data_IF_179324590826
#
_entry.id   IF_179324590826
#
_cell.length_a   1.000
_cell.length_b   1.000
_cell.length_c   1.000
_cell.angle_alpha   90.00
_cell.angle_beta   90.00
_cell.angle_gamma   90.00
#
_symmetry.space_group_name_H-M   'P 1'
#
loop_
_entity.id
_entity.type
_entity.pdbx_description
1 polymer ?
#
# COMPACT_ATOMS: atom_id res chain seq x y z
N UNK A 1 -17.50 17.68 0.13
CA UNK A 1 -16.80 17.30 -0.94
C UNK A 1 -16.54 16.28 -1.51
N UNK A 2 -17.49 16.44 -2.52
CA UNK A 2 -18.11 15.47 -3.24
C UNK A 2 -16.74 14.51 -3.87
N UNK A 3 -17.19 13.60 -4.67
CA UNK A 3 -16.19 12.23 -4.94
C UNK A 3 -15.38 13.07 -6.28
N UNK A 4 -15.85 13.75 -6.92
CA UNK A 4 -15.46 14.21 -8.31
C UNK A 4 -14.45 15.14 -8.35
N UNK A 5 -14.58 16.44 -7.20
CA UNK A 5 -13.38 16.90 -6.73
C UNK A 5 -12.33 16.46 -5.49
N UNK A 6 -12.30 15.06 -5.25
CA UNK A 6 -11.72 14.35 -4.56
C UNK A 6 -10.72 13.59 -5.72
N UNK A 7 -11.27 12.75 -6.43
CA UNK A 7 -10.77 12.52 -7.74
C UNK A 7 -9.67 13.35 -8.66
N UNK A 8 -10.55 14.78 -8.66
CA UNK A 8 -9.83 15.47 -9.64
C UNK A 8 -8.45 15.92 -8.34
N UNK A 9 -8.49 16.13 -7.41
CA UNK A 9 -7.37 16.84 -6.87
C UNK A 9 -6.53 15.69 -6.73
N UNK A 10 -6.49 14.29 -6.43
CA UNK A 10 -5.67 13.08 -6.24
C UNK A 10 -5.60 13.33 -7.65
N UNK A 11 -5.90 13.59 -8.63
CA UNK A 11 -5.10 12.84 -9.81
C UNK A 11 -4.21 14.56 -10.13
N UNK A 12 -4.27 15.78 -9.96
CA UNK A 12 -3.80 16.88 -9.83
C UNK A 12 -1.97 16.37 -9.41
N UNK A 13 -2.53 16.33 -7.93
CA UNK A 13 -1.13 16.12 -6.90
C UNK A 13 -0.24 14.85 -7.45
N UNK A 14 -0.95 13.62 -8.00
CA UNK A 14 -0.76 12.78 -8.75
C UNK A 14 0.50 12.49 -9.95
N UNK A 15 -0.13 13.91 -10.23
CA UNK A 15 0.51 14.05 -12.42
C UNK A 15 1.62 15.49 -11.33
N UNK A 16 1.89 16.21 -10.55
CA UNK A 16 2.87 16.80 -10.31
C UNK A 16 3.92 15.92 -9.29
N UNK A 17 3.39 14.88 -8.85
CA UNK A 17 4.09 13.99 -7.69
C UNK A 17 5.38 13.07 -9.16
N UNK A 18 4.17 12.64 -9.93
CA UNK A 18 5.25 12.23 -11.16
C UNK A 18 6.07 12.73 -11.92
N UNK A 19 5.64 14.12 -12.32
CA UNK A 19 7.22 14.59 -12.71
C UNK A 19 8.41 15.23 -11.81
N UNK A 20 8.26 15.12 -10.68
CA UNK A 20 9.02 15.01 -9.74
C UNK A 20 10.27 13.95 -9.64
N UNK A 21 9.03 12.48 -9.15
CA UNK A 21 9.73 11.03 -9.43
C UNK A 21 10.42 10.99 -11.17
N UNK A 22 10.28 11.78 -11.87
CA UNK A 22 10.71 11.14 -13.45
C UNK A 22 12.03 11.79 -13.71
N UNK A 23 11.97 13.33 -13.07
CA UNK A 23 13.55 13.70 -12.64
C UNK A 23 14.27 13.26 -11.78
N UNK A 24 13.98 12.70 -10.67
CA UNK A 24 14.80 11.60 -9.72
C UNK A 24 15.94 10.58 -10.56
N UNK A 25 17.30 11.05 -10.13
CA UNK A 25 18.12 10.42 -10.31
C UNK A 25 17.93 8.72 -9.99
N UNK A 26 18.46 7.59 -10.69
CA UNK A 26 18.41 5.99 -9.67
C UNK A 26 18.84 6.53 -8.62
N UNK A 27 19.89 6.83 -7.98
CA UNK A 27 20.42 6.46 -6.75
C UNK A 27 19.26 6.66 -5.63
N UNK A 28 18.32 8.22 -6.08
CA UNK A 28 17.35 8.55 -4.89
C UNK A 28 16.46 7.64 -4.70
N UNK A 29 15.85 7.12 -6.55
CA UNK A 29 15.16 5.93 -6.21
C UNK A 29 15.31 4.85 -5.67
N UNK A 30 16.32 4.44 -5.65
CA UNK A 30 17.19 3.63 -5.19
C UNK A 30 16.57 3.50 -3.38
N UNK A 31 17.21 4.70 -2.86
CA UNK A 31 17.10 4.91 -1.95
C UNK A 31 16.05 5.03 -1.31
N UNK A 32 15.20 5.47 -1.97
CA UNK A 32 13.45 5.27 -1.84
C UNK A 32 13.09 4.03 -1.54
N UNK A 33 13.42 3.13 -2.45
CA UNK A 33 12.66 1.78 -2.53
C UNK A 33 13.25 1.16 -1.50
N UNK A 34 14.87 1.01 -1.20
CA UNK A 34 15.47 0.74 0.60
C UNK A 34 14.54 1.17 1.96
N UNK A 35 14.14 2.43 1.59
CA UNK A 35 13.57 2.89 2.77
C UNK A 35 12.23 2.22 3.32
N UNK A 36 11.52 2.18 1.50
CA UNK A 36 10.48 1.52 2.11
C UNK A 36 10.16 -0.11 2.55
N UNK A 37 11.47 -0.50 1.60
CA UNK A 37 11.23 -1.85 2.34
C UNK A 37 12.01 -1.99 3.72
N UNK A 38 12.62 -1.42 4.48
CA UNK A 38 13.02 -1.09 5.61
C UNK A 38 12.02 -0.68 6.47
N UNK A 39 11.13 0.22 6.18
CA UNK A 39 9.24 0.49 7.04
C UNK A 39 8.80 -0.66 6.67
N UNK A 40 8.23 -1.51 5.65
CA UNK A 40 7.68 -2.76 5.62
C UNK A 40 8.06 -3.53 6.47
N UNK A 41 9.09 -3.82 6.95
CA UNK A 41 10.15 -5.02 7.70
C UNK A 41 9.41 -4.37 8.99
N UNK A 42 9.93 -3.28 9.80
CA UNK A 42 9.23 -2.97 10.79
C UNK A 42 8.25 -2.55 10.87
N UNK A 43 6.97 -2.45 10.50
CA UNK A 43 5.98 -2.02 10.40
C UNK A 43 5.46 -3.59 10.42
N UNK A 44 5.70 -4.24 9.90
CA UNK A 44 5.51 -6.39 9.85
C UNK A 44 3.87 -6.66 10.52
N UNK A 45 4.17 -6.66 11.79
CA UNK A 45 3.16 -6.74 13.28
C UNK A 45 1.98 -5.71 12.92
N UNK A 46 2.48 -4.38 13.00
CA UNK A 46 1.18 -3.39 12.77
C UNK A 46 0.25 -4.07 11.31
N UNK A 47 1.02 -3.89 10.33
CA UNK A 47 0.20 -4.06 9.29
C UNK A 47 -0.53 -5.15 9.43
N UNK A 48 -0.08 -6.20 10.17
CA UNK A 48 -0.84 -8.00 9.86
C UNK A 48 -2.23 -7.59 10.87
N UNK A 49 -2.07 -6.95 12.15
CA UNK A 49 -2.56 -6.31 12.98
C UNK A 49 -3.71 -5.90 12.37
N UNK A 50 -3.54 -4.36 11.57
CA UNK A 50 -4.28 -3.74 10.62
C UNK A 50 -5.48 -4.51 9.55
N UNK A 51 -4.47 -5.20 9.17
CA UNK A 51 -5.17 -6.26 7.71
C UNK A 51 -5.96 -7.38 8.62
N UNK A 52 -6.04 -7.73 9.84
CA UNK A 52 -6.71 -8.63 10.67
C UNK A 52 -7.60 -7.63 10.92
N UNK A 53 -8.23 -6.72 10.82
CA UNK A 53 -9.57 -5.59 10.85
C UNK A 53 -10.45 -5.79 9.79
N UNK A 54 -9.86 -5.67 8.77
CA UNK A 54 -10.18 -5.29 7.15
C UNK A 54 -10.75 -6.50 6.91
N UNK A 55 -10.20 -7.99 7.37
CA UNK A 55 -10.62 -9.18 7.18
C UNK A 55 -11.77 -9.48 7.80
N UNK A 56 -11.81 -8.85 8.92
CA UNK A 56 -13.11 -9.00 9.32
C UNK A 56 -14.30 -8.54 9.18
N UNK A 57 -14.05 -7.27 8.98
CA UNK A 57 -14.90 -6.14 8.14
C UNK A 57 -15.37 -7.16 6.48
N UNK A 58 -14.44 -7.60 5.86
CA UNK A 58 -14.64 -7.94 5.07
C UNK A 58 -15.64 -9.30 5.11
N UNK A 59 -15.33 -10.21 5.84
CA UNK A 59 -16.32 -11.40 6.19
C UNK A 59 -17.63 -11.01 6.68
N UNK A 60 -17.81 -9.96 7.55
CA UNK A 60 -19.00 -9.54 8.21
C UNK A 60 -19.91 -8.78 6.42
N UNK A 61 -19.18 -8.15 5.65
CA UNK A 61 -19.93 -7.94 4.69
C UNK A 61 -20.06 -9.05 3.35
N UNK A 62 -19.59 -10.17 3.39
CA UNK A 62 -20.00 -11.33 3.05
C UNK A 62 -19.24 -11.71 1.87
N UNK A 63 -18.11 -10.98 2.02
CA UNK A 63 -16.74 -11.17 1.17
C UNK A 63 -16.32 -13.03 1.05
N UNK A 64 -16.35 -13.20 -0.17
CA UNK A 64 -16.18 -15.04 -0.34
C UNK A 64 -15.07 -15.35 0.36
N UNK A 65 -14.64 -16.71 0.04
CA UNK A 65 -13.08 -17.01 0.90
C UNK A 65 -11.98 -16.43 -0.08
N UNK A 66 -12.16 -17.38 -1.21
CA UNK A 66 -10.77 -16.28 -2.19
C UNK A 66 -10.78 -14.47 -2.21
N UNK A 67 -11.79 -14.53 -2.28
CA UNK A 67 -11.59 -12.67 -2.53
C UNK A 67 -10.47 -12.35 -0.85
N UNK A 68 -11.08 -12.90 0.49
CA UNK A 68 -10.63 -13.05 1.75
C UNK A 68 -8.71 -12.99 1.67
N UNK A 69 -8.37 -14.24 1.17
CA UNK A 69 -7.81 -15.07 0.91
C UNK A 69 -6.79 -14.06 -0.05
N UNK A 70 -7.01 -13.42 -0.89
CA UNK A 70 -6.59 -12.54 -1.63
C UNK A 70 -6.35 -11.00 -0.61
N UNK A 71 -6.86 -10.76 0.07
CA UNK A 71 -6.70 -9.46 0.99
C UNK A 71 -5.68 -9.83 2.08
N UNK A 72 -5.61 -11.11 2.74
CA UNK A 72 -4.98 -11.60 3.50
C UNK A 72 -3.36 -11.04 3.16
N UNK A 73 -3.23 -10.24 4.68
CA UNK A 73 -1.85 -9.86 4.70
C UNK A 73 -0.90 -10.81 5.60
N UNK A 74 -0.15 -11.61 5.42
CA UNK A 74 0.78 -12.77 6.51
C UNK A 74 2.11 -12.34 6.20
N UNK A 75 3.27 -12.66 7.81
CA UNK A 75 4.13 -11.76 7.29
C UNK A 75 5.21 -12.58 6.11
N UNK A 76 4.94 -13.84 5.17
CA UNK A 76 5.38 -14.12 4.07
C UNK A 76 5.40 -13.52 2.85
N UNK A 77 4.18 -12.74 3.23
CA UNK A 77 3.32 -12.17 2.00
C UNK A 77 3.96 -10.71 1.96
N UNK A 78 4.59 -10.11 3.35
CA UNK A 78 5.31 -9.00 3.38
C UNK A 78 6.48 -8.64 3.05
N UNK A 79 7.26 -10.24 3.33
CA UNK A 79 8.61 -10.52 2.84
C UNK A 79 8.60 -10.70 1.51
N UNK A 80 8.07 -10.87 1.14
CA UNK A 80 7.55 -11.50 -0.38
C UNK A 80 7.70 -9.95 -1.49
N UNK A 81 6.85 -8.39 -0.65
CA UNK A 81 7.05 -7.06 -0.96
C UNK A 81 8.71 -6.49 -1.18
N UNK A 82 9.11 -7.27 -0.14
CA UNK A 82 10.56 -6.69 0.35
C UNK A 82 11.96 -7.07 -0.68
N UNK A 83 11.10 -8.48 -0.60
CA UNK A 83 12.78 -9.58 -1.53
C UNK A 83 12.64 -9.18 -3.15
#
# INVERSE_FOLDING_TARGET
>A
MNIKDYMSGLGQQAKAAGRELSRADSGKKNSALLAIAEQLTSQTDYLVAENAKDLQAGKEKGLDAPLLERLELTPARIEAMIV
#
